data_IF_343950920605
#
_entry.id   IF_343950920605
#
_cell.length_a   1.000
_cell.length_b   1.000
_cell.length_c   1.000
_cell.angle_alpha   90.00
_cell.angle_beta   90.00
_cell.angle_gamma   90.00
#
_symmetry.space_group_name_H-M   'P 1'
#
loop_
_entity.id
_entity.type
_entity.pdbx_description
1 polymer ?
#
# COMPACT_ATOMS: atom_id res chain seq x y z
N UNK A 1 62.87 29.71 -27.21
CA UNK A 1 62.37 28.69 -26.22
C UNK A 1 61.11 29.00 -25.33
N UNK A 2 60.18 28.12 -25.85
CA UNK A 2 59.07 27.72 -25.34
C UNK A 2 57.86 28.57 -24.38
N UNK A 3 56.85 28.19 -24.40
CA UNK A 3 55.61 27.42 -24.03
C UNK A 3 54.63 27.82 -24.96
N UNK A 4 53.96 26.75 -25.46
CA UNK A 4 52.70 25.99 -25.02
C UNK A 4 51.28 25.91 -24.36
N UNK A 5 50.75 25.98 -25.59
CA UNK A 5 49.05 25.88 -25.16
C UNK A 5 48.72 24.99 -23.67
N UNK A 6 47.87 25.85 -22.77
CA UNK A 6 46.57 25.22 -22.15
C UNK A 6 45.42 25.90 -22.32
N UNK A 7 44.25 25.70 -23.42
CA UNK A 7 42.99 25.53 -23.43
C UNK A 7 42.47 25.35 -21.68
N UNK A 8 41.98 26.21 -21.37
CA UNK A 8 41.20 25.94 -20.11
C UNK A 8 39.63 25.38 -20.55
N UNK A 9 39.57 23.76 -20.63
CA UNK A 9 38.95 23.21 -21.34
C UNK A 9 37.93 23.35 -20.27
N UNK A 10 36.53 23.31 -20.30
CA UNK A 10 35.24 23.33 -20.24
C UNK A 10 35.20 22.10 -19.11
N UNK A 11 35.02 21.48 -18.01
CA UNK A 11 34.68 20.80 -17.50
C UNK A 11 33.60 21.10 -16.35
N UNK A 12 32.67 21.57 -16.62
CA UNK A 12 31.78 21.29 -16.34
C UNK A 12 30.72 20.21 -16.71
N UNK A 13 30.89 19.18 -16.47
CA UNK A 13 30.43 18.29 -16.42
C UNK A 13 28.96 18.86 -15.36
N UNK A 14 27.76 18.26 -16.92
CA UNK A 14 26.51 18.14 -16.32
C UNK A 14 26.25 17.27 -15.35
N UNK A 15 26.45 17.69 -14.11
CA UNK A 15 25.53 16.91 -12.98
C UNK A 15 24.46 17.11 -13.35
N UNK A 16 23.38 16.53 -14.16
CA UNK A 16 22.21 16.42 -14.24
C UNK A 16 22.22 15.31 -12.97
N UNK A 17 22.14 16.26 -11.82
CA UNK A 17 21.29 15.42 -10.53
C UNK A 17 19.95 15.37 -10.75
N UNK A 18 19.14 14.26 -11.57
CA UNK A 18 17.77 13.99 -11.86
C UNK A 18 17.20 14.67 -10.63
N UNK A 19 16.79 15.89 -10.36
CA UNK A 19 15.98 16.18 -9.06
C UNK A 19 14.59 15.32 -9.51
N UNK A 20 14.82 14.35 -8.78
CA UNK A 20 13.26 13.50 -8.90
C UNK A 20 12.61 14.57 -8.25
N UNK A 21 11.07 14.99 -9.08
CA UNK A 21 10.33 15.31 -8.84
C UNK A 21 9.90 15.96 -7.23
N UNK A 22 9.25 17.05 -7.29
CA UNK A 22 8.82 17.38 -5.63
C UNK A 22 8.11 16.20 -5.32
N UNK A 23 7.25 15.82 -5.98
CA UNK A 23 6.04 14.87 -6.40
C UNK A 23 6.82 12.88 -6.03
N UNK A 24 7.59 12.91 -6.52
CA UNK A 24 8.33 11.42 -6.10
C UNK A 24 9.36 11.36 -4.60
N UNK A 25 9.49 12.16 -4.55
CA UNK A 25 10.49 12.60 -3.34
C UNK A 25 9.15 12.68 -1.68
N UNK A 26 8.16 13.47 -1.96
CA UNK A 26 7.09 13.25 -1.32
C UNK A 26 6.02 12.44 -1.19
N UNK A 27 6.31 11.34 -2.32
CA UNK A 27 5.86 9.35 -2.08
C UNK A 27 6.61 8.86 -1.58
N UNK A 28 8.37 9.19 -1.89
CA UNK A 28 9.17 8.31 -0.67
C UNK A 28 9.13 8.79 0.59
N UNK A 29 9.15 9.51 0.95
CA UNK A 29 8.68 10.24 2.54
C UNK A 29 7.73 9.75 3.06
N UNK A 30 6.96 9.82 2.08
CA UNK A 30 5.43 8.98 2.80
C UNK A 30 5.56 7.46 2.66
N UNK A 31 6.08 6.86 2.16
CA UNK A 31 6.31 5.10 1.73
C UNK A 31 7.04 4.89 3.33
N UNK A 32 8.57 5.58 3.50
CA UNK A 32 8.85 5.22 4.49
C UNK A 32 8.29 6.10 5.74
N UNK A 33 7.12 6.68 6.09
CA UNK A 33 6.48 7.38 7.12
C UNK A 33 5.32 6.26 7.92
N UNK A 34 4.94 5.49 6.35
CA UNK A 34 3.69 4.26 6.82
C UNK A 34 3.90 3.07 6.38
N UNK A 35 5.42 2.70 6.15
CA UNK A 35 5.96 1.28 6.07
C UNK A 35 5.42 0.77 7.59
N UNK A 36 5.64 0.98 8.77
CA UNK A 36 5.63 0.34 10.23
C UNK A 36 3.90 0.27 10.25
N UNK A 37 3.46 1.14 10.40
CA UNK A 37 2.11 0.54 9.58
C UNK A 37 0.86 -0.41 9.17
N UNK A 38 1.51 -0.01 7.90
CA UNK A 38 1.52 -1.40 7.04
C UNK A 38 2.13 -2.66 7.31
N UNK A 39 3.38 -2.57 7.65
CA UNK A 39 3.69 -3.82 8.41
C UNK A 39 2.41 -4.42 9.99
N UNK A 40 2.35 -3.47 10.38
CA UNK A 40 1.66 -4.05 11.85
C UNK A 40 0.15 -4.50 11.38
N UNK A 41 -0.04 -3.45 9.95
CA UNK A 41 -1.90 -4.32 9.38
C UNK A 41 -1.55 -5.57 8.95
N UNK A 42 -0.54 -6.14 8.14
CA UNK A 42 -0.36 -7.18 7.34
C UNK A 42 -0.19 -8.66 8.66
N UNK A 43 -0.08 -8.17 9.75
CA UNK A 43 0.57 -8.84 10.51
C UNK A 43 -0.90 -9.02 11.80
N UNK A 44 -1.36 -7.99 11.58
CA UNK A 44 -2.41 -8.04 12.79
C UNK A 44 -3.89 -8.35 11.92
N UNK A 45 -4.10 -8.04 10.58
CA UNK A 45 -4.90 -9.01 9.35
C UNK A 45 -4.44 -10.46 9.25
N UNK A 46 -3.35 -10.94 9.40
CA UNK A 46 -3.12 -12.05 9.58
C UNK A 46 -3.66 -13.09 10.34
N UNK A 47 -3.42 -12.37 11.56
CA UNK A 47 -4.09 -12.94 12.67
C UNK A 47 -5.40 -13.23 12.80
N UNK A 48 -5.99 -12.09 13.04
CA UNK A 48 -7.55 -12.06 12.76
C UNK A 48 -8.09 -12.79 11.47
N UNK A 49 -7.46 -12.54 10.82
CA UNK A 49 -8.08 -13.99 9.08
C UNK A 49 -7.94 -16.00 10.04
N UNK A 50 -6.75 -15.26 10.90
CA UNK A 50 -6.05 -17.00 10.99
C UNK A 50 -7.65 -17.50 12.40
N UNK A 51 -7.63 -16.56 13.41
CA UNK A 51 -8.59 -16.51 14.53
C UNK A 51 -9.73 -16.52 14.50
N UNK A 52 -10.62 -16.36 13.50
CA UNK A 52 -11.79 -15.92 13.40
C UNK A 52 -12.66 -16.93 12.80
N UNK A 53 -12.10 -18.11 12.21
CA UNK A 53 -13.10 -19.28 12.20
C UNK A 53 -13.72 -20.08 13.16
N UNK A 54 -12.72 -20.28 14.19
CA UNK A 54 -13.18 -20.74 15.77
C UNK A 54 -14.16 -19.66 16.40
N UNK A 55 -13.88 -18.19 16.34
CA UNK A 55 -14.93 -17.45 17.19
C UNK A 55 -16.17 -17.96 16.20
N UNK A 56 -16.12 -17.53 15.06
CA UNK A 56 -17.12 -17.76 13.84
C UNK A 56 -18.15 -19.73 14.15
N UNK A 57 -17.61 -20.35 14.32
CA UNK A 57 -17.89 -21.52 14.73
C UNK A 57 -18.59 -21.02 16.00
N UNK A 58 -18.29 -21.13 17.38
CA UNK A 58 -18.92 -20.68 18.58
C UNK A 58 -19.65 -19.48 18.36
N UNK A 59 -19.74 -18.63 17.66
CA UNK A 59 -21.07 -17.58 17.59
C UNK A 59 -22.17 -18.68 17.31
N UNK A 60 -21.63 -19.23 16.15
CA UNK A 60 -23.17 -20.32 15.50
C UNK A 60 -23.64 -21.76 16.61
N UNK A 61 -22.72 -21.48 17.82
CA UNK A 61 -23.28 -22.64 18.84
C UNK A 61 -23.83 -21.70 20.04
N UNK A 62 -23.92 -20.33 19.95
CA UNK A 62 -24.40 -19.76 21.04
C UNK A 62 -24.13 -19.15 21.66
N UNK A 63 -22.48 -18.46 21.58
CA UNK A 63 -21.61 -17.59 22.33
C UNK A 63 -20.63 -17.00 21.20
N UNK A 64 -21.44 -15.61 21.51
CA UNK A 64 -20.83 -14.29 20.61
C UNK A 64 -19.58 -14.04 21.83
N UNK A 65 -19.36 -14.48 22.48
CA UNK A 65 -18.12 -13.13 22.93
C UNK A 65 -17.36 -12.73 22.29
N UNK A 66 -16.37 -14.35 21.85
CA UNK A 66 -15.10 -14.37 21.23
C UNK A 66 -15.41 -13.60 19.86
N UNK A 67 -16.53 -13.92 19.16
CA UNK A 67 -16.82 -13.49 17.89
C UNK A 67 -16.89 -11.33 17.87
N UNK A 68 -17.58 -11.30 18.59
CA UNK A 68 -17.56 -9.64 19.29
C UNK A 68 -16.15 -9.30 19.88
N UNK A 69 -15.05 -9.73 20.31
CA UNK A 69 -14.22 -9.28 20.84
C UNK A 69 -13.58 -9.15 19.29
N UNK A 70 -13.40 -10.48 18.39
CA UNK A 70 -12.79 -10.12 17.18
C UNK A 70 -13.09 -9.54 16.47
N UNK A 71 -14.63 -9.34 16.11
CA UNK A 71 -15.01 -8.04 15.00
C UNK A 71 -14.86 -6.62 15.99
N UNK A 72 -14.38 -6.67 17.38
CA UNK A 72 -13.70 -5.03 17.50
C UNK A 72 -12.92 -4.97 17.25
N UNK A 73 -11.63 -6.33 17.19
CA UNK A 73 -10.29 -5.91 17.06
C UNK A 73 -10.37 -5.56 15.45
N UNK A 74 -11.43 -5.73 14.71
CA UNK A 74 -11.61 -5.86 12.81
C UNK A 74 -11.61 -4.69 12.74
N UNK A 75 -12.95 -4.01 13.10
CA UNK A 75 -13.24 -2.63 13.25
C UNK A 75 -12.06 -1.68 13.65
N UNK A 76 -11.25 -2.20 14.96
CA UNK A 76 -10.26 -1.00 15.43
C UNK A 76 -8.82 -1.30 14.30
N UNK A 77 -8.85 -2.32 13.36
CA UNK A 77 -7.73 -2.17 12.43
C UNK A 77 -8.09 -1.53 11.07
N UNK A 78 -9.72 -1.71 10.73
CA UNK A 78 -10.09 -0.69 9.73
C UNK A 78 -10.01 0.76 10.06
N UNK A 79 -10.50 1.18 11.35
CA UNK A 79 -9.69 2.57 11.55
C UNK A 79 -8.78 3.22 11.82
N UNK A 80 -8.12 2.02 12.37
CA UNK A 80 -6.28 2.54 12.63
C UNK A 80 -5.81 2.79 10.97
N UNK A 81 -6.37 1.77 9.76
CA UNK A 81 -5.92 1.69 8.29
C UNK A 81 -6.24 3.03 7.73
N UNK A 82 -7.55 3.02 7.77
CA UNK A 82 -8.43 4.86 6.89
C UNK A 82 -8.05 5.71 7.69
N UNK A 83 -7.22 5.76 9.04
CA UNK A 83 -6.48 7.20 9.79
C UNK A 83 -5.01 7.32 9.34
N UNK A 84 -4.71 6.07 8.84
CA UNK A 84 -3.36 6.05 8.26
C UNK A 84 -3.13 5.98 7.37
N UNK A 85 -3.50 5.61 6.21
CA UNK A 85 -3.17 5.35 4.74
C UNK A 85 -4.10 6.01 4.10
N UNK A 86 -5.67 6.52 4.77
CA UNK A 86 -6.66 6.94 4.05
C UNK A 86 -7.44 6.19 3.46
N UNK A 87 -8.17 6.89 2.30
CA UNK A 87 -9.73 6.02 1.98
C UNK A 87 -9.75 5.50 0.34
N UNK A 88 -8.71 5.80 0.30
CA UNK A 88 -8.09 5.48 -1.36
C UNK A 88 -7.59 4.26 -2.37
N UNK A 89 -8.83 3.32 -2.24
CA UNK A 89 -8.51 2.05 -2.74
C UNK A 89 -7.48 1.70 -4.05
N UNK A 90 -7.88 2.58 -4.89
CA UNK A 90 -6.43 2.86 -6.49
C UNK A 90 -5.39 3.77 -5.57
N UNK A 91 -5.01 4.27 -4.49
CA UNK A 91 -3.50 4.55 -4.29
C UNK A 91 -2.51 3.83 -4.65
N UNK A 92 -1.63 4.49 -5.19
CA UNK A 92 -0.91 3.70 -5.78
C UNK A 92 0.17 3.10 -5.43
N UNK A 93 0.54 3.39 -4.02
CA UNK A 93 1.20 2.53 -3.14
C UNK A 93 0.96 1.95 -2.21
N UNK A 94 -0.38 2.19 -1.53
CA UNK A 94 -0.75 1.58 -0.31
C UNK A 94 -2.65 1.01 -0.85
N UNK A 95 -3.02 1.54 -1.91
CA UNK A 95 -4.54 1.27 -2.43
C UNK A 95 -4.70 -0.26 -2.34
N UNK A 96 -3.95 -0.82 -2.44
CA UNK A 96 -3.84 -2.61 -2.28
C UNK A 96 -4.04 -2.87 -0.64
N UNK A 97 -3.50 -2.01 -0.07
CA UNK A 97 -3.72 -2.66 1.82
C UNK A 97 -4.87 -1.99 2.46
N UNK A 98 -5.36 -0.88 1.64
CA UNK A 98 -6.88 -0.28 2.25
C UNK A 98 -7.62 -1.45 1.42
N UNK A 99 -7.70 -1.60 0.09
CA UNK A 99 -8.93 -3.14 -0.26
C UNK A 99 -8.79 -4.40 0.38
N UNK A 100 -7.58 -4.72 0.58
CA UNK A 100 -7.32 -5.81 1.58
C UNK A 100 -8.00 -5.49 2.99
N UNK A 101 -7.69 -4.85 3.29
CA UNK A 101 -8.68 -4.37 4.66
C UNK A 101 -9.94 -4.63 4.68
N UNK A 102 -10.94 -3.77 3.94
CA UNK A 102 -12.04 -3.37 3.73
C UNK A 102 -12.21 -5.11 3.03
N UNK A 103 -11.73 -5.89 2.52
CA UNK A 103 -12.41 -7.21 2.19
C UNK A 103 -12.47 -8.10 3.22
N UNK A 104 -11.44 -7.91 3.83
CA UNK A 104 -11.43 -8.64 5.34
C UNK A 104 -13.06 -8.79 6.33
N UNK A 105 -12.59 -7.32 6.45
CA UNK A 105 -14.12 -6.97 7.18
C UNK A 105 -15.18 -6.99 6.43
N UNK A 106 -15.19 -7.34 4.85
CA UNK A 106 -16.39 -7.60 4.24
C UNK A 106 -16.76 -9.10 4.48
N UNK A 107 -15.87 -9.41 3.95
CA UNK A 107 -15.84 -11.55 4.19
C UNK A 107 -16.45 -11.76 5.68
N UNK A 108 -15.73 -11.44 6.82
CA UNK A 108 -16.02 -11.87 8.25
C UNK A 108 -17.32 -11.15 8.53
N UNK A 109 -17.93 -10.08 7.95
CA UNK A 109 -19.42 -9.92 7.58
C UNK A 109 -20.65 -10.75 7.37
N UNK A 110 -19.73 -11.26 5.95
CA UNK A 110 -20.54 -12.22 4.96
C UNK A 110 -20.88 -13.34 5.58
N UNK A 111 -19.76 -14.02 6.48
CA UNK A 111 -19.72 -15.38 6.64
C UNK A 111 -20.91 -15.76 7.86
N UNK A 112 -21.16 -14.48 8.80
CA UNK A 112 -21.67 -14.31 10.22
C UNK A 112 -22.97 -14.05 9.75
N UNK A 113 -23.96 -13.54 8.77
CA UNK A 113 -24.73 -13.16 7.80
C UNK A 113 -24.98 -14.60 7.34
N UNK A 114 -24.10 -15.29 7.11
CA UNK A 114 -24.59 -17.10 5.85
C UNK A 114 -24.68 -16.39 4.72
N UNK A 115 -24.79 -15.11 3.84
CA UNK A 115 -24.65 -15.05 2.44
C UNK A 115 -22.92 -14.42 2.14
N UNK A 116 -22.51 -15.64 1.99
CA UNK A 116 -21.10 -15.69 1.63
C UNK A 116 -20.96 -14.99 0.21
N UNK A 117 -20.67 -14.10 -0.16
CA UNK A 117 -20.23 -13.13 -1.50
C UNK A 117 -18.82 -13.00 -2.03
N UNK A 118 -18.24 -12.82 -0.96
CA UNK A 118 -16.76 -12.66 -0.91
C UNK A 118 -16.06 -14.17 -0.74
N UNK A 119 -15.27 -14.02 -1.60
CA UNK A 119 -14.39 -15.05 -1.48
C UNK A 119 -13.05 -15.34 -0.49
N UNK A 120 -12.65 -16.22 0.30
CA UNK A 120 -11.59 -16.52 0.80
C UNK A 120 -9.67 -15.80 0.07
N UNK A 121 -10.11 -16.19 -1.33
CA UNK A 121 -9.29 -15.83 -2.39
C UNK A 121 -8.96 -14.33 -2.39
N UNK A 122 -10.08 -13.65 -2.64
CA UNK A 122 -9.90 -12.44 -3.14
C UNK A 122 -9.04 -11.83 -1.89
N UNK A 123 -9.50 -12.09 -0.22
CA UNK A 123 -8.64 -11.61 0.19
C UNK A 123 -7.40 -11.68 0.58
N UNK A 124 -6.85 -12.90 0.13
CA UNK A 124 -5.41 -13.86 -0.25
C UNK A 124 -4.63 -12.75 -1.04
N UNK A 125 -5.29 -12.78 -2.21
CA UNK A 125 -4.75 -11.81 -3.24
C UNK A 125 -4.78 -10.54 -3.08
N UNK A 126 -5.33 -9.26 -2.27
CA UNK A 126 -5.29 -8.53 -2.52
C UNK A 126 -4.02 -8.31 -0.93
N UNK A 127 -4.41 -9.35 -0.05
CA UNK A 127 -2.93 -9.34 0.78
C UNK A 127 -1.24 -9.40 0.36
N UNK A 128 -1.41 -10.40 -0.44
CA UNK A 128 -0.04 -10.05 -1.68
C UNK A 128 -0.02 -9.06 -1.81
N UNK A 129 -1.06 -8.45 -2.89
CA UNK A 129 -1.05 -7.02 -3.63
C UNK A 129 -0.19 -5.95 -2.59
N UNK A 130 -0.57 -5.81 -1.00
CA UNK A 130 -0.30 -5.09 -0.08
C UNK A 130 0.75 -5.44 0.57
N UNK A 131 1.36 -7.42 0.27
CA UNK A 131 2.66 -7.16 0.98
C UNK A 131 3.84 -6.57 -0.33
N UNK A 132 3.28 -6.84 -1.74
CA UNK A 132 4.54 -6.35 -2.82
C UNK A 132 4.14 -4.89 -2.48
N UNK A 133 3.15 -4.39 -2.74
CA UNK A 133 3.72 -2.88 -2.13
C UNK A 133 4.09 -2.42 -0.96
N UNK A 134 4.17 -3.72 0.35
CA UNK A 134 4.73 -3.48 1.26
C UNK A 134 6.27 -3.01 1.32
N UNK A 135 6.60 -4.48 0.13
CA UNK A 135 8.70 -4.53 0.23
C UNK A 135 8.95 -3.72 -0.96
N UNK A 136 8.08 -3.92 -2.27
CA UNK A 136 8.62 -3.42 -3.51
C UNK A 136 8.04 -2.01 -3.89
N UNK A 137 7.53 -1.12 -2.77
CA UNK A 137 6.66 0.09 -3.13
C UNK A 137 7.55 1.17 -3.69
N UNK A 138 9.06 1.15 -3.01
CA UNK A 138 10.06 2.38 -3.69
C UNK A 138 10.38 1.97 -5.08
N UNK A 139 10.55 0.80 -5.65
CA UNK A 139 10.79 0.45 -7.32
C UNK A 139 9.25 1.21 -8.25
N UNK A 140 8.48 0.83 -7.22
CA UNK A 140 7.13 0.94 -8.01
C UNK A 140 7.07 2.35 -7.88
N UNK A 141 7.18 3.67 -6.83
CA UNK A 141 7.31 5.06 -7.15
C UNK A 141 8.59 5.62 -7.89
N UNK A 142 9.47 4.73 -7.90
CA UNK A 142 10.66 5.07 -8.64
C UNK A 142 10.43 4.61 -10.50
N UNK A 143 9.85 4.10 -11.08
CA UNK A 143 9.11 3.49 -12.05
C UNK A 143 8.53 4.37 -12.54
N UNK A 144 7.41 4.98 -11.65
CA UNK A 144 6.58 6.06 -12.57
C UNK A 144 7.08 7.21 -12.14
N UNK A 145 7.99 7.99 -12.03
CA UNK A 145 8.84 9.08 -12.29
C UNK A 145 8.78 9.67 -13.25
N UNK A 146 9.32 8.31 -14.40
CA UNK A 146 9.78 8.50 -15.59
C UNK A 146 8.15 8.34 -16.80
N UNK A 147 7.07 8.52 -16.01
CA UNK A 147 5.72 8.40 -16.76
C UNK A 147 4.58 9.58 -16.39
N UNK A 148 5.63 10.70 -16.58
CA UNK A 148 5.04 11.75 -16.68
C UNK A 148 4.58 12.00 -17.89
N UNK A 149 3.31 11.96 -17.73
CA UNK A 149 2.82 11.76 -19.10
C UNK A 149 2.64 13.50 -19.90
N UNK A 150 3.77 13.59 -20.93
CA UNK A 150 3.67 14.50 -21.86
C UNK A 150 2.13 14.82 -22.45
N UNK A 151 1.20 16.00 -22.40
CA UNK A 151 0.17 15.74 -22.49
C UNK A 151 0.37 16.05 -23.76
N UNK A 152 -0.15 15.00 -24.46
CA UNK A 152 -0.91 15.40 -26.12
C UNK A 152 -1.26 16.17 -26.46
N UNK A 153 -1.64 17.42 -26.25
CA UNK A 153 -1.80 18.87 -26.53
C UNK A 153 -0.56 19.68 -26.90
N UNK A 154 0.52 19.49 -26.79
CA UNK A 154 2.00 20.01 -26.86
C UNK A 154 2.97 19.40 -27.74
N UNK A 155 2.42 18.39 -28.40
CA UNK A 155 2.96 17.92 -30.25
C UNK A 155 2.21 19.45 -31.41
N UNK A 156 3.32 20.28 -31.64
CA UNK A 156 2.93 20.84 -32.52
C UNK A 156 3.42 20.05 -33.70
N UNK A 157 2.70 19.30 -34.78
CA UNK A 157 2.80 19.31 -36.19
C UNK A 157 3.79 19.56 -36.85
#
# INVERSE_FOLDING_TARGET
MRKFWILAGILFTFHAIAQSDEGTQKEIKRYHALKPQVEKLLRTSATLYYDMPDAAYDYHQGKPDEWREMFNRLKKLDSETHKALGNDPLDPVYGSCIAMEGLLSSYWQDVISGDEKLTQSQYKEKRLDCLDSYVFGLEQIESRKDLAVIPVWDMKE
#
